data_IF_262104596005
#
_entry.id   IF_262104596005
#
_cell.length_a   1.000
_cell.length_b   1.000
_cell.length_c   1.000
_cell.angle_alpha   90.00
_cell.angle_beta   90.00
_cell.angle_gamma   90.00
#
_symmetry.space_group_name_H-M   'P 1'
#
loop_
_entity.id
_entity.type
_entity.pdbx_description
1 polymer ?
#
# COMPACT_ATOMS: atom_id res chain seq x y z
N UNK A 1 -1.37 -2.81 11.85
CA UNK A 1 -1.49 -1.31 11.27
C UNK A 1 -1.58 -2.39 9.68
N UNK A 2 -2.49 -1.96 9.38
CA UNK A 2 -2.78 -2.78 7.53
C UNK A 2 -2.91 -1.66 6.81
N UNK A 3 -2.08 -2.26 5.98
CA UNK A 3 -1.88 -1.43 4.62
C UNK A 3 -1.97 -2.47 3.44
N UNK A 4 -1.89 -2.43 1.69
CA UNK A 4 -2.06 -2.70 0.67
C UNK A 4 -0.92 -2.03 0.00
N UNK A 5 -0.24 -2.56 -1.07
CA UNK A 5 0.55 -1.84 -1.91
C UNK A 5 -0.13 -2.73 -3.34
N UNK A 6 -0.47 -1.91 -4.19
CA UNK A 6 -1.06 -2.97 -5.87
C UNK A 6 -0.05 -2.11 -7.05
N UNK A 7 0.58 -3.31 -7.28
CA UNK A 7 1.82 -3.45 -8.40
C UNK A 7 0.83 -4.18 -9.67
N UNK A 8 1.25 -3.69 -10.50
CA UNK A 8 1.21 -4.30 -12.29
C UNK A 8 2.42 -4.95 -12.83
N UNK A 9 2.60 -6.13 -13.31
CA UNK A 9 2.64 -6.28 -14.45
C UNK A 9 2.39 -6.18 -15.86
N UNK A 10 3.05 -6.51 -16.77
CA UNK A 10 2.24 -6.58 -18.15
C UNK A 10 1.23 -7.48 -18.03
N UNK A 11 0.50 -8.30 -17.41
CA UNK A 11 -0.07 -9.52 -17.89
C UNK A 11 -1.07 -9.64 -16.03
N UNK A 12 -0.45 -9.25 -15.28
CA UNK A 12 -1.17 -9.41 -14.37
C UNK A 12 -0.91 -8.14 -12.99
N UNK A 13 -2.11 -8.51 -11.89
CA UNK A 13 -1.91 -7.27 -10.64
C UNK A 13 -1.81 -8.25 -9.83
N UNK A 14 -0.86 -7.50 -8.58
CA UNK A 14 -0.37 -7.77 -6.91
C UNK A 14 -1.18 -7.04 -6.41
N UNK A 15 -2.03 -7.37 -5.53
CA UNK A 15 -2.30 -6.71 -4.48
C UNK A 15 -1.71 -7.27 -3.35
N UNK A 16 -0.97 -6.89 -2.34
CA UNK A 16 -0.27 -6.88 -1.76
C UNK A 16 -0.38 -6.37 -0.21
N UNK A 17 -1.82 -7.33 0.38
CA UNK A 17 -1.50 -7.06 1.96
C UNK A 17 -0.47 -7.01 2.82
N UNK A 18 -0.12 -6.07 3.72
CA UNK A 18 1.19 -5.65 4.76
C UNK A 18 0.71 -5.68 6.02
N UNK A 19 0.73 -6.66 6.53
CA UNK A 19 0.44 -6.38 8.14
C UNK A 19 2.18 -6.24 9.08
N UNK A 20 1.74 -4.97 9.73
CA UNK A 20 3.05 -4.13 10.63
C UNK A 20 2.76 -4.41 11.73
N UNK A 21 3.60 -5.24 12.64
CA UNK A 21 3.45 -5.59 14.18
C UNK A 21 4.54 -4.42 15.11
N UNK A 22 4.36 -4.55 16.38
CA UNK A 22 5.58 -3.28 16.45
C UNK A 22 7.25 -3.85 16.46
N UNK A 23 7.48 -3.10 16.61
CA UNK A 23 9.32 -3.45 16.38
C UNK A 23 9.59 -4.22 17.63
N UNK A 24 9.14 -4.26 18.51
CA UNK A 24 9.76 -4.74 19.99
C UNK A 24 8.70 -6.16 20.14
N UNK A 25 7.67 -6.37 19.09
CA UNK A 25 7.01 -7.99 19.00
C UNK A 25 8.25 -8.92 18.62
N UNK A 26 8.23 -10.05 19.68
CA UNK A 26 8.91 -10.68 19.59
C UNK A 26 8.84 -12.40 18.70
N UNK A 27 10.14 -12.40 17.97
CA UNK A 27 9.84 -13.99 17.11
C UNK A 27 9.95 -15.16 17.94
N UNK A 28 10.95 -15.34 19.21
CA UNK A 28 11.04 -16.12 20.02
C UNK A 28 11.13 -16.18 21.49
N UNK A 29 10.63 -17.19 21.91
CA UNK A 29 10.12 -16.96 23.70
C UNK A 29 11.16 -15.89 24.67
N UNK A 30 12.66 -16.54 24.11
CA UNK A 30 13.95 -16.14 24.99
C UNK A 30 15.05 -16.56 24.00
N UNK A 31 16.44 -15.91 24.60
CA UNK A 31 17.14 -15.93 23.57
C UNK A 31 17.58 -17.57 23.20
N UNK A 32 17.47 -18.78 24.41
CA UNK A 32 17.77 -19.75 23.90
C UNK A 32 17.12 -20.60 23.40
N UNK A 33 15.65 -20.22 23.24
CA UNK A 33 14.46 -21.01 22.55
C UNK A 33 13.93 -20.95 20.93
N UNK A 34 14.02 -21.86 20.59
CA UNK A 34 13.55 -22.14 19.47
C UNK A 34 12.02 -21.99 19.02
N UNK A 35 11.32 -21.85 20.33
CA UNK A 35 9.84 -21.93 20.08
C UNK A 35 9.49 -20.42 20.14
N UNK A 36 8.40 -20.14 19.24
CA UNK A 36 8.07 -19.07 18.92
C UNK A 36 7.02 -18.44 20.10
N UNK A 37 6.78 -16.73 19.70
CA UNK A 37 6.68 -16.38 20.81
C UNK A 37 4.98 -16.06 20.71
N UNK A 38 4.19 -16.07 21.60
CA UNK A 38 2.71 -16.06 21.41
C UNK A 38 2.57 -14.50 20.32
N UNK A 39 3.20 -13.34 20.33
CA UNK A 39 3.11 -11.82 19.22
C UNK A 39 3.35 -12.69 17.83
N UNK A 40 4.32 -13.49 17.71
CA UNK A 40 4.46 -13.88 16.45
C UNK A 40 3.44 -14.65 15.90
N UNK A 41 2.85 -15.87 16.63
CA UNK A 41 1.79 -16.89 16.64
C UNK A 41 0.16 -16.06 16.35
N UNK A 42 0.33 -14.77 16.63
CA UNK A 42 -0.95 -13.89 16.33
C UNK A 42 -0.61 -13.06 15.30
N UNK A 43 0.32 -12.83 14.88
CA UNK A 43 0.67 -11.84 13.53
C UNK A 43 0.50 -13.13 12.57
N UNK A 44 1.21 -14.11 12.86
CA UNK A 44 0.87 -15.28 11.62
C UNK A 44 -1.23 -15.52 11.22
N UNK A 45 -1.78 -15.53 12.65
CA UNK A 45 -2.78 -15.76 12.47
C UNK A 45 -3.33 -14.50 11.58
N UNK A 46 -3.37 -13.50 11.68
CA UNK A 46 -3.57 -12.01 11.36
C UNK A 46 -3.49 -12.63 9.44
N UNK A 47 -2.66 -13.20 9.28
CA UNK A 47 -2.63 -13.33 7.81
C UNK A 47 -3.61 -14.09 7.29
N UNK A 48 -3.51 -15.60 8.27
CA UNK A 48 -4.27 -16.39 7.96
C UNK A 48 -5.87 -16.67 8.13
N UNK A 49 -6.25 -15.14 8.86
CA UNK A 49 -7.44 -14.82 8.56
C UNK A 49 -7.79 -13.92 7.55
N UNK A 50 -6.61 -13.23 7.11
CA UNK A 50 -7.47 -12.40 5.67
C UNK A 50 -7.17 -13.46 4.30
N UNK A 51 -6.55 -15.01 4.25
CA UNK A 51 -6.32 -15.57 3.46
C UNK A 51 -7.57 -16.39 3.70
N UNK A 52 -8.02 -16.78 4.55
CA UNK A 52 -9.17 -17.57 4.50
C UNK A 52 -10.49 -16.76 4.47
N UNK A 53 -10.69 -15.34 4.15
CA UNK A 53 -11.56 -14.62 4.07
C UNK A 53 -11.33 -14.45 2.15
N UNK A 54 -10.36 -14.17 1.60
CA UNK A 54 -10.02 -14.33 0.65
C UNK A 54 -10.50 -15.34 -0.47
N UNK A 55 -10.05 -17.06 0.32
CA UNK A 55 -10.85 -18.00 -0.34
C UNK A 55 -11.54 -17.73 -0.18
N UNK A 56 -13.18 -17.09 -0.18
CA UNK A 56 -14.28 -17.26 -0.47
C UNK A 56 -14.14 -16.07 -1.57
N UNK A 57 -14.67 -16.96 -2.70
CA UNK A 57 -15.09 -16.53 -4.37
C UNK A 57 -15.91 -14.78 -3.98
N UNK A 58 -16.86 -14.55 -4.03
CA UNK A 58 -17.52 -13.61 -3.16
C UNK A 58 -17.13 -12.30 -2.49
N UNK A 59 -16.02 -12.60 -1.39
CA UNK A 59 -15.26 -12.09 -0.86
C UNK A 59 -14.17 -11.30 -1.68
N UNK A 60 -13.57 -12.05 -2.06
CA UNK A 60 -12.58 -11.62 -3.41
C UNK A 60 -12.72 -11.00 -4.26
N UNK A 61 -13.90 -11.34 -5.10
CA UNK A 61 -14.44 -10.59 -5.81
C UNK A 61 -14.89 -9.77 -5.64
N UNK A 62 -15.60 -9.66 -4.60
CA UNK A 62 -15.82 -7.58 -3.95
C UNK A 62 -15.29 -7.14 -3.68
N UNK A 63 -13.96 -7.34 -3.05
CA UNK A 63 -12.63 -6.72 -2.77
C UNK A 63 -11.88 -6.06 -4.27
N UNK A 64 -11.53 -7.18 -5.16
CA UNK A 64 -11.00 -6.90 -6.10
C UNK A 64 -11.33 -5.95 -6.92
N UNK A 65 -12.73 -5.86 -7.77
CA UNK A 65 -13.87 -5.81 -8.46
C UNK A 65 -14.84 -4.70 -8.20
N UNK A 66 -14.29 -4.42 -6.89
CA UNK A 66 -15.33 -3.38 -6.06
C UNK A 66 -14.81 -2.20 -5.13
N UNK A 67 -13.91 -2.56 -4.45
CA UNK A 67 -13.59 -1.92 -3.91
C UNK A 67 -11.62 -1.50 -4.20
N UNK A 68 -10.91 -1.93 -4.85
CA UNK A 68 -9.65 -1.44 -5.34
C UNK A 68 -9.39 -1.19 -6.71
N UNK A 69 -11.39 -1.30 -7.43
CA UNK A 69 -11.59 -1.18 -8.74
C UNK A 69 -11.24 -0.16 -9.45
N UNK A 70 -11.17 0.94 -9.02
CA UNK A 70 -10.95 2.23 -9.41
C UNK A 70 -9.06 2.76 -9.71
N UNK A 71 -8.46 1.89 -8.50
CA UNK A 71 -7.11 1.95 -8.70
C UNK A 71 -6.51 1.13 -10.22
N UNK A 72 -7.20 0.00 -10.48
CA UNK A 72 -6.62 -0.82 -11.74
C UNK A 72 -7.32 -0.01 -12.83
N UNK A 73 -7.98 1.05 -13.05
CA UNK A 73 -7.90 1.90 -14.28
C UNK A 73 -9.56 1.16 -15.05
N UNK A 74 -10.67 1.69 -14.73
CA UNK A 74 -11.82 1.01 -15.06
C UNK A 74 -11.99 1.54 -16.54
N UNK A 75 -11.66 1.25 -17.69
CA UNK A 75 -11.51 1.90 -18.63
C UNK A 75 -10.08 1.59 -19.43
N UNK A 76 -9.06 0.75 -18.79
CA UNK A 76 -8.16 0.14 -19.11
C UNK A 76 -7.94 -1.17 -19.86
N UNK A 77 -7.58 -1.60 -20.58
CA UNK A 77 -7.86 -3.04 -20.95
C UNK A 77 -7.43 -3.99 -19.68
N UNK A 78 -6.16 -4.10 -19.00
CA UNK A 78 -5.57 -4.69 -17.81
C UNK A 78 -6.20 -4.50 -16.79
N UNK A 79 -7.35 -3.99 -16.45
CA UNK A 79 -8.67 -4.04 -15.71
C UNK A 79 -9.33 -5.20 -15.31
N UNK A 80 -9.22 -6.24 -16.63
CA UNK A 80 -9.58 -7.95 -17.09
C UNK A 80 -8.46 -8.59 -16.22
N UNK A 81 -7.53 -8.41 -16.32
CA UNK A 81 -5.93 -9.16 -16.02
C UNK A 81 -6.85 -9.58 -14.31
N UNK A 82 -6.12 -11.26 -14.37
CA UNK A 82 -6.00 -11.50 -13.31
C UNK A 82 -5.08 -10.87 -11.67
N UNK A 83 -6.15 -10.46 -10.75
CA UNK A 83 -5.36 -9.79 -9.44
C UNK A 83 -4.94 -10.83 -8.60
N UNK A 84 -4.21 -11.31 -8.33
CA UNK A 84 -3.57 -12.21 -7.54
C UNK A 84 -3.22 -11.15 -5.55
N UNK A 85 -3.83 -11.73 -4.75
CA UNK A 85 -3.71 -11.89 -3.29
C UNK A 85 -2.30 -12.16 -3.09
N UNK A 86 -1.79 -11.28 -2.11
CA UNK A 86 0.01 -11.70 -1.81
C UNK A 86 -0.42 -11.10 -0.22
N UNK A 87 0.67 -11.47 0.67
CA UNK A 87 0.76 -11.01 1.77
C UNK A 87 2.26 -10.72 2.10
N UNK A 88 2.60 -9.78 2.96
CA UNK A 88 3.79 -9.62 3.60
C UNK A 88 3.40 -9.22 5.23
N UNK A 89 4.05 -9.84 5.84
CA UNK A 89 4.40 -9.23 6.98
C UNK A 89 5.38 -8.80 7.88
N UNK A 90 5.38 -7.65 8.45
CA UNK A 90 6.47 -7.28 9.40
C UNK A 90 6.69 -7.24 10.82
N UNK A 91 7.58 -7.97 11.37
CA UNK A 91 8.00 -8.81 12.61
C UNK A 91 9.14 -7.75 13.18
N UNK A 92 9.40 -7.93 14.65
CA UNK A 92 10.33 -8.08 15.33
C UNK A 92 11.66 -7.23 14.90
N UNK A 93 12.87 -7.82 15.75
CA UNK A 93 14.34 -7.36 15.04
C UNK A 93 15.27 -8.17 14.62
N UNK A 94 16.13 -8.20 13.23
CA UNK A 94 16.77 -9.21 12.94
C UNK A 94 17.88 -9.79 13.77
N UNK A 95 17.81 -8.96 14.61
CA UNK A 95 19.54 -9.51 15.72
C UNK A 95 18.25 -10.40 16.84
N UNK A 96 17.32 -10.77 16.56
CA UNK A 96 16.68 -12.38 17.42
C UNK A 96 17.16 -13.69 16.32
N UNK A 97 17.22 -13.68 15.02
CA UNK A 97 18.02 -15.07 14.60
C UNK A 97 19.30 -14.14 13.89
N UNK A 98 19.60 -13.47 13.80
CA UNK A 98 21.34 -12.83 13.18
C UNK A 98 22.27 -13.87 14.04
N UNK A 99 22.82 -14.34 12.86
CA UNK A 99 23.55 -14.78 13.12
C UNK A 99 23.43 -16.81 13.60
N UNK A 100 22.01 -16.83 14.00
CA UNK A 100 21.11 -18.28 14.04
C UNK A 100 21.14 -18.70 12.64
N UNK A 101 21.37 -19.74 12.46
CA UNK A 101 20.82 -20.30 11.13
C UNK A 101 19.42 -21.38 11.23
N UNK A 102 19.15 -21.47 12.77
CA UNK A 102 17.79 -22.21 13.04
C UNK A 102 16.82 -21.45 13.00
N UNK A 103 16.90 -20.51 13.77
CA UNK A 103 15.83 -19.48 14.13
C UNK A 103 15.81 -19.23 12.53
N UNK A 104 16.49 -18.43 11.92
CA UNK A 104 16.39 -18.00 10.42
C UNK A 104 15.54 -19.39 9.71
N UNK A 105 15.69 -20.54 8.81
CA UNK A 105 14.71 -21.69 8.63
C UNK A 105 13.41 -21.87 9.47
N UNK A 106 13.35 -21.65 10.65
CA UNK A 106 12.42 -21.95 11.33
C UNK A 106 10.91 -20.53 10.96
N UNK A 107 11.58 -19.13 10.67
CA UNK A 107 10.89 -18.11 10.29
C UNK A 107 10.95 -18.18 9.03
N UNK A 108 11.46 -19.01 7.58
CA UNK A 108 11.60 -19.20 6.40
C UNK A 108 10.36 -20.38 6.23
N UNK A 109 10.41 -21.28 7.03
CA UNK A 109 9.32 -22.14 6.63
C UNK A 109 7.91 -21.83 7.33
N UNK A 110 7.64 -20.20 8.03
CA UNK A 110 6.38 -20.44 7.55
C UNK A 110 5.99 -19.03 6.63
N UNK A 111 7.18 -18.97 6.07
CA UNK A 111 6.68 -18.58 4.38
C UNK A 111 6.06 -19.29 3.55
N UNK A 112 5.63 -18.86 2.25
CA UNK A 112 4.66 -19.41 1.04
C UNK A 112 5.17 -18.37 0.01
N UNK A 113 5.02 -18.81 -1.28
CA UNK A 113 4.75 -18.34 -2.57
C UNK A 113 4.62 -16.77 -2.87
N UNK A 114 3.11 -17.06 -1.71
CA UNK A 114 2.59 -15.86 -2.16
C UNK A 114 2.34 -14.97 -0.54
N UNK A 115 3.28 -15.17 0.03
CA UNK A 115 4.03 -14.77 1.83
C UNK A 115 5.38 -14.90 2.36
N UNK A 116 5.63 -13.53 2.29
CA UNK A 116 6.99 -13.30 2.90
C UNK A 116 6.96 -12.63 4.22
N UNK A 117 7.70 -12.92 4.81
CA UNK A 117 8.06 -12.75 6.17
C UNK A 117 9.28 -11.44 6.62
N UNK A 118 9.30 -9.94 6.85
CA UNK A 118 10.25 -9.24 6.79
C UNK A 118 10.48 -8.82 7.97
N UNK A 119 11.73 -8.16 8.51
CA UNK A 119 11.95 -7.43 9.82
C UNK A 119 11.93 -6.40 10.00
N UNK A 120 11.78 -5.31 10.96
CA UNK A 120 11.92 -3.89 10.79
C UNK A 120 13.23 -3.44 9.71
N UNK A 121 14.19 -3.95 9.95
CA UNK A 121 15.57 -3.66 9.65
C UNK A 121 15.86 -3.93 8.23
N UNK A 122 15.48 -5.05 7.74
CA UNK A 122 14.74 -4.81 6.41
C UNK A 122 14.12 -4.00 5.49
N UNK A 123 12.91 -3.89 5.92
CA UNK A 123 11.63 -3.04 5.77
C UNK A 123 12.48 -1.54 6.10
N UNK A 124 13.46 -0.84 6.42
CA UNK A 124 14.28 0.21 6.84
C UNK A 124 15.42 0.80 6.08
N UNK A 125 15.80 -0.60 5.96
CA UNK A 125 16.98 -0.78 4.65
C UNK A 125 16.98 0.14 3.54
N UNK A 126 17.87 0.84 3.33
CA UNK A 126 18.16 1.93 2.21
C UNK A 126 16.58 2.66 2.12
N UNK A 127 16.02 3.12 2.89
CA UNK A 127 14.65 4.14 2.84
C UNK A 127 15.14 5.17 2.46
N UNK A 128 16.61 5.79 2.45
CA UNK A 128 16.96 7.45 2.10
C UNK A 128 17.22 6.70 0.42
N UNK A 129 16.71 5.66 -0.41
CA UNK A 129 17.35 5.62 -2.01
C UNK A 129 15.27 5.22 -2.38
N UNK A 130 14.50 5.15 -1.15
CA UNK A 130 13.32 4.78 -1.81
C UNK A 130 12.55 5.93 -2.69
N UNK A 131 12.19 6.22 -3.84
CA UNK A 131 10.54 6.90 -3.90
C UNK A 131 9.93 7.12 -3.13
N UNK A 132 9.57 8.46 -2.80
CA UNK A 132 8.29 8.93 -2.35
C UNK A 132 6.74 8.35 -2.64
N UNK A 133 5.94 7.92 -1.87
CA UNK A 133 4.74 7.57 -2.50
C UNK A 133 4.10 8.10 -1.77
N UNK A 134 2.56 8.55 -2.36
CA UNK A 134 0.93 8.93 -2.20
C UNK A 134 0.47 8.18 -1.18
N UNK A 135 0.53 9.26 0.28
CA UNK A 135 -0.39 8.42 1.02
C UNK A 135 -2.02 8.73 0.46
N UNK A 136 -2.96 7.80 0.73
CA UNK A 136 -4.30 8.06 0.37
C UNK A 136 -5.21 7.41 1.11
N UNK A 137 -6.42 7.85 1.17
CA UNK A 137 -6.90 6.89 2.24
C UNK A 137 -8.71 6.77 1.33
N UNK A 138 -8.99 5.93 1.27
CA UNK A 138 -10.63 4.98 0.15
C UNK A 138 -11.54 5.79 1.42
N UNK A 139 -12.15 6.31 1.09
CA UNK A 139 -13.82 6.31 1.01
C UNK A 139 -14.51 5.50 0.16
N UNK A 140 -16.25 5.15 0.50
CA UNK A 140 -16.50 4.50 -0.42
C UNK A 140 -16.73 4.62 -2.08
N UNK A 141 -17.08 5.83 -1.95
CA UNK A 141 -17.39 7.02 -3.25
C UNK A 141 -16.09 7.61 -3.77
N UNK A 142 -15.25 7.72 -2.57
CA UNK A 142 -14.09 8.26 -3.58
C UNK A 142 -12.47 8.56 -2.66
N UNK A 143 -11.47 7.94 -3.21
CA UNK A 143 -9.98 8.65 -2.56
C UNK A 143 -9.38 10.07 -2.25
N UNK A 144 -8.99 10.08 -1.11
CA UNK A 144 -9.05 11.08 -0.68
C UNK A 144 -7.02 10.86 -0.83
N UNK A 145 -6.17 11.81 -1.08
CA UNK A 145 -4.89 12.16 -1.34
C UNK A 145 -4.73 12.71 -0.24
N UNK A 146 -3.72 12.06 0.69
CA UNK A 146 -3.19 13.26 1.96
C UNK A 146 -1.91 13.94 1.66
N UNK A 147 -1.23 13.54 0.99
CA UNK A 147 -0.08 14.25 0.70
C UNK A 147 -0.07 15.26 0.29
N UNK A 148 1.00 16.13 0.49
CA UNK A 148 0.39 18.09 0.10
C UNK A 148 1.97 18.16 -0.72
N UNK A 149 2.37 17.12 -0.90
CA UNK A 149 3.48 17.54 -1.93
C UNK A 149 3.42 16.72 -3.44
N UNK A 150 3.41 17.01 -4.34
CA UNK A 150 3.43 16.74 -6.00
C UNK A 150 4.67 15.65 -5.91
N UNK A 151 4.62 14.18 -6.07
CA UNK A 151 5.37 12.99 -6.70
C UNK A 151 5.58 12.49 -8.03
N UNK A 152 4.33 12.58 -8.77
CA UNK A 152 4.24 12.33 -10.15
C UNK A 152 2.75 12.33 -10.36
N UNK A 153 2.63 12.80 -11.50
CA UNK A 153 1.03 12.77 -12.17
C UNK A 153 0.79 11.13 -12.42
N UNK A 154 1.21 10.13 -12.28
CA UNK A 154 0.54 8.88 -12.77
C UNK A 154 -0.73 8.72 -11.80
N UNK A 155 -1.04 9.10 -10.54
CA UNK A 155 -2.18 8.89 -9.52
C UNK A 155 -3.47 9.66 -10.25
N UNK A 156 -3.03 11.21 -10.33
CA UNK A 156 -3.90 11.98 -10.58
C UNK A 156 -4.01 12.18 -12.05
N UNK A 157 -3.15 11.13 -13.34
CA UNK A 157 -3.89 11.26 -14.05
C UNK A 157 -4.82 10.36 -14.53
N UNK A 158 -4.13 8.67 -14.00
CA UNK A 158 -5.12 7.81 -14.57
C UNK A 158 -5.95 7.81 -13.83
N UNK A 159 -6.75 8.25 -12.21
CA UNK A 159 -7.40 8.05 -11.97
C UNK A 159 -8.68 9.07 -12.54
N UNK A 160 -9.64 8.76 -12.84
CA UNK A 160 -10.98 9.84 -12.63
C UNK A 160 -11.43 10.61 -12.25
N UNK A 161 -10.55 12.05 -12.20
CA UNK A 161 -10.96 12.95 -11.32
C UNK A 161 -12.34 12.92 -10.49
N UNK A 162 -13.46 12.59 -11.07
CA UNK A 162 -14.43 12.62 -9.90
C UNK A 162 -14.70 11.60 -8.69
N UNK A 163 -13.41 10.67 -8.97
CA UNK A 163 -13.23 9.52 -7.47
C UNK A 163 -11.95 10.46 -6.61
N UNK A 164 -11.40 11.31 -6.91
CA UNK A 164 -10.41 11.81 -6.84
C UNK A 164 -10.30 13.23 -5.74
N UNK A 165 -9.88 13.26 -4.31
CA UNK A 165 -9.96 14.46 -4.13
C UNK A 165 -8.92 14.61 -2.94
N UNK A 166 -8.15 16.27 -3.34
CA UNK A 166 -6.65 16.14 -2.59
C UNK A 166 -6.70 17.85 -2.31
N UNK A 167 -5.79 18.15 -1.28
CA UNK A 167 -5.54 19.15 -0.57
C UNK A 167 -5.40 20.25 -1.67
N UNK A 168 -5.76 21.08 -0.72
CA UNK A 168 -4.99 22.55 -2.00
C UNK A 168 -4.04 22.98 -1.53
N UNK A 169 -2.82 22.29 -0.99
CA UNK A 169 -1.68 22.21 -1.07
C UNK A 169 -1.28 21.60 -1.86
N UNK A 170 -1.64 20.03 -2.26
CA UNK A 170 -1.26 19.35 -3.34
C UNK A 170 -1.59 19.61 -4.91
N UNK A 171 -2.46 20.59 -4.63
CA UNK A 171 -3.31 21.03 -6.12
C UNK A 171 -2.11 22.25 -6.42
N UNK A 172 -1.35 23.12 -5.43
CA UNK A 172 -0.78 24.14 -5.72
C UNK A 172 0.95 23.68 -6.14
N UNK A 173 1.49 22.22 -5.29
CA UNK A 173 2.67 21.57 -5.60
C UNK A 173 2.09 21.13 -6.87
N UNK A 174 1.23 20.57 -7.42
CA UNK A 174 1.24 19.85 -8.52
C UNK A 174 1.41 21.08 -9.37
N UNK A 175 0.85 22.31 -9.53
CA UNK A 175 0.80 23.51 -10.19
C UNK A 175 2.57 23.85 -10.47
N UNK A 176 3.12 24.06 -9.67
CA UNK A 176 4.19 24.77 -9.18
C UNK A 176 5.45 23.60 -9.83
N UNK A 177 4.92 22.19 -10.15
CA UNK A 177 5.80 21.67 -10.79
C UNK A 177 5.20 20.88 -12.46
N UNK A 178 4.45 22.41 -12.83
CA UNK A 178 3.67 22.04 -14.27
C UNK A 178 5.16 21.45 -15.43
N UNK A 179 6.14 22.19 -15.64
CA UNK A 179 7.04 21.84 -16.19
C UNK A 179 7.57 20.28 -16.18
N UNK A 180 7.29 19.17 -15.37
CA UNK A 180 7.85 17.85 -14.93
C UNK A 180 6.63 17.19 -15.69
N UNK A 181 5.72 18.02 -15.96
CA UNK A 181 4.57 16.86 -16.65
C UNK A 181 4.49 16.24 -17.82
N UNK A 182 3.77 14.94 -18.06
CA UNK A 182 4.41 14.49 -19.27
C UNK A 182 3.53 15.03 -20.35
N UNK A 183 3.72 15.02 -21.56
CA UNK A 183 3.10 15.09 -22.62
C UNK A 183 2.53 14.10 -23.19
N UNK A 184 0.71 13.73 -23.78
CA UNK A 184 0.48 12.91 -24.22
C UNK A 184 -0.60 13.72 -25.59
N UNK A 185 -0.15 13.54 -26.46
CA UNK A 185 -0.41 13.51 -27.75
C UNK A 185 -0.72 12.36 -28.47
N UNK A 186 -2.19 12.60 -29.39
CA UNK A 186 -2.84 12.04 -30.50
C UNK A 186 -2.69 13.34 -31.52
N UNK A 187 -2.91 14.54 -30.96
CA UNK A 187 -3.73 15.73 -32.00
C UNK A 187 -3.50 16.99 -31.53
N UNK A 188 -1.96 17.29 -30.58
CA UNK A 188 -1.30 18.02 -30.28
C UNK A 188 -0.63 18.19 -29.00
N UNK A 189 0.10 19.17 -28.27
CA UNK A 189 0.73 18.77 -27.03
C UNK A 189 -0.51 19.56 -26.15
N UNK A 190 -0.93 18.22 -25.38
CA UNK A 190 -1.53 18.49 -24.21
C UNK A 190 -0.58 17.88 -23.01
N UNK A 191 -0.93 18.23 -21.66
CA UNK A 191 0.09 17.83 -20.59
C UNK A 191 -0.46 17.21 -20.01
N UNK A 192 -0.46 15.83 -19.22
CA UNK A 192 -1.32 14.91 -18.55
C UNK A 192 -1.93 14.95 -17.43
N UNK A 193 -1.74 16.52 -16.79
CA UNK A 193 -2.90 17.09 -15.46
C UNK A 193 -3.19 18.45 -16.32
N UNK A 194 -3.50 18.37 -17.78
CA UNK A 194 -3.92 20.20 -17.83
C UNK A 194 -5.77 19.61 -17.65
N UNK A 195 -6.03 18.89 -18.43
CA UNK A 195 -7.86 18.80 -18.27
C UNK A 195 -7.94 17.63 -16.79
N UNK A 196 -7.07 17.29 -16.12
CA UNK A 196 -7.39 16.01 -15.06
C UNK A 196 -7.88 16.91 -13.91
N UNK A 197 -6.45 17.59 -13.73
CA UNK A 197 -6.20 18.57 -12.49
C UNK A 197 -7.30 19.26 -12.04
N UNK A 198 -7.91 20.04 -13.12
CA UNK A 198 -9.02 21.69 -12.32
C UNK A 198 -10.56 20.59 -11.99
N UNK A 199 -10.34 19.10 -12.80
CA UNK A 199 -11.49 18.38 -12.43
C UNK A 199 -11.57 17.98 -10.50
N UNK A 200 -10.46 17.36 -10.55
CA UNK A 200 -9.95 16.73 -9.03
C UNK A 200 -10.74 17.50 -7.59
N UNK A 201 -11.82 16.69 -7.03
CA UNK A 201 -12.41 17.69 -5.64
C UNK A 201 -11.29 18.10 -4.89
N UNK A 202 -11.72 19.38 -4.15
CA UNK A 202 -10.97 19.08 -3.28
C UNK A 202 -11.31 18.49 -1.61
N UNK A 203 -10.20 18.49 -0.92
CA UNK A 203 -10.44 18.14 0.14
C UNK A 203 -10.24 19.10 0.87
N UNK A 204 -11.25 19.08 2.18
CA UNK A 204 -11.27 20.34 3.13
C UNK A 204 -11.02 19.71 4.33
N UNK A 205 -9.50 19.41 4.85
CA UNK A 205 -9.00 19.24 6.29
C UNK A 205 -9.93 20.10 7.12
N UNK A 206 -10.25 18.84 8.06
CA UNK A 206 -11.13 19.61 8.92
C UNK A 206 -9.93 20.10 10.16
N UNK A 207 -10.12 21.49 10.36
CA UNK A 207 -9.27 21.88 11.29
C UNK A 207 -9.60 20.70 12.49
N UNK A 208 -8.48 19.72 13.04
CA UNK A 208 -8.63 19.53 13.99
C UNK A 208 -9.15 19.81 15.38
N UNK A 209 -10.49 19.40 15.73
CA UNK A 209 -10.79 19.86 17.09
C UNK A 209 -9.84 19.54 18.03
N UNK A 210 -9.72 20.15 19.13
CA UNK A 210 -8.87 20.45 19.93
C UNK A 210 -9.02 18.80 21.31
N UNK A 211 -7.63 18.13 21.26
CA UNK A 211 -7.84 16.77 21.77
C UNK A 211 -8.31 16.89 22.91
N UNK A 212 -9.32 16.96 23.45
CA UNK A 212 -9.46 16.92 25.04
C UNK A 212 -8.60 15.71 26.01
N UNK A 213 -7.98 16.30 26.50
CA UNK A 213 -7.13 15.80 27.77
C UNK A 213 -8.02 15.78 28.85
N UNK A 214 -8.39 14.31 29.28
CA UNK A 214 -9.03 13.64 30.31
C UNK A 214 -8.87 12.38 30.56
#
# INVERSE_FOLDING_TARGET
TDFFYLSKSSVDWNCILIEIEKPQSKYFKDDASTNFHPDFHTALEQINRWRAWFSNEPNRNGFVNGTISLLRGPGHWMWQNPCYIKYVLVHGRRTEFEGNEIRRRLISGQERDDFHILSYDSLVESLHSKGELYMARRKNEHIEVLSERFISEGLLSSIDPSYLKITDELRKSALDHKESWHEYSLLGRCLALENALPKIGSLRVRADAPIAEG
#
